data_IF_409133813054
#
_entry.id   IF_409133813054
#
_cell.length_a   1.000
_cell.length_b   1.000
_cell.length_c   1.000
_cell.angle_alpha   90.00
_cell.angle_beta   90.00
_cell.angle_gamma   90.00
#
_symmetry.space_group_name_H-M   'P 1'
#
loop_
_entity.id
_entity.type
_entity.pdbx_description
1 polymer ?
#
# COMPACT_ATOMS: atom_id res chain seq x y z
N UNK A 1 -43.03 12.73 41.41
CA UNK A 1 -41.92 11.89 40.72
C UNK A 1 -42.39 12.17 39.30
N UNK A 2 -41.94 12.06 38.64
CA UNK A 2 -41.79 12.18 37.27
C UNK A 2 -41.19 13.23 35.94
N UNK A 3 -40.47 13.87 36.29
CA UNK A 3 -39.27 15.17 35.44
C UNK A 3 -38.40 14.97 35.44
N UNK A 4 -37.45 14.35 36.11
CA UNK A 4 -35.66 14.33 35.89
C UNK A 4 -35.29 13.29 34.78
N UNK A 5 -36.76 11.92 35.14
CA UNK A 5 -35.92 10.66 34.25
C UNK A 5 -36.46 11.34 32.56
N UNK A 6 -37.37 12.44 32.50
CA UNK A 6 -37.66 12.68 30.87
C UNK A 6 -35.80 13.34 30.27
N UNK A 7 -35.28 13.86 31.46
CA UNK A 7 -34.11 15.35 30.69
C UNK A 7 -33.35 13.84 30.97
N UNK A 8 -32.96 13.03 31.62
CA UNK A 8 -31.83 11.95 31.58
C UNK A 8 -32.03 11.34 30.39
N UNK A 9 -33.74 10.66 30.02
CA UNK A 9 -33.41 9.76 28.91
C UNK A 9 -33.28 10.68 27.48
N UNK A 10 -33.21 11.66 27.24
CA UNK A 10 -33.13 13.08 26.45
C UNK A 10 -31.31 13.24 26.06
N UNK A 11 -30.79 13.02 27.30
CA UNK A 11 -29.33 13.21 27.15
C UNK A 11 -28.56 12.27 26.94
N UNK A 12 -28.87 10.84 27.23
CA UNK A 12 -28.35 9.27 26.34
C UNK A 12 -28.82 9.74 25.04
N UNK A 13 -29.74 9.74 24.08
CA UNK A 13 -29.88 9.77 22.71
C UNK A 13 -29.24 10.60 21.98
N UNK A 14 -28.51 11.75 22.69
CA UNK A 14 -27.81 12.64 22.24
C UNK A 14 -26.29 11.93 21.84
N UNK A 15 -25.62 10.85 22.25
CA UNK A 15 -24.98 10.23 21.91
C UNK A 15 -24.74 9.21 20.92
N UNK A 16 -25.02 10.09 19.67
CA UNK A 16 -25.24 9.25 18.11
C UNK A 16 -24.21 8.81 18.05
N UNK A 17 -24.50 7.44 17.77
CA UNK A 17 -23.08 5.89 16.95
C UNK A 17 -22.50 6.70 16.13
N UNK A 18 -21.55 7.35 16.48
CA UNK A 18 -20.59 7.82 15.20
C UNK A 18 -19.86 6.35 14.70
N UNK A 19 -20.34 5.65 13.96
CA UNK A 19 -19.68 4.25 13.32
C UNK A 19 -18.64 5.07 12.93
N UNK A 20 -17.64 4.73 13.60
CA UNK A 20 -16.15 4.97 12.74
C UNK A 20 -16.16 4.62 11.47
N UNK A 21 -15.99 5.34 9.97
CA UNK A 21 -16.16 4.35 9.14
C UNK A 21 -14.96 4.08 8.60
N UNK A 22 -14.32 3.02 8.50
CA UNK A 22 -13.03 2.21 8.24
C UNK A 22 -12.26 3.02 7.16
N UNK A 23 -11.40 3.94 7.21
CA UNK A 23 -10.60 4.31 6.28
C UNK A 23 -10.06 2.98 5.08
N UNK A 24 -10.80 3.70 3.94
CA UNK A 24 -10.80 2.47 3.08
C UNK A 24 -9.08 3.27 2.29
N UNK A 25 -8.05 2.69 2.41
CA UNK A 25 -7.24 2.55 1.43
C UNK A 25 -6.65 2.24 0.14
N UNK A 26 -6.40 2.82 -0.94
CA UNK A 26 -5.68 2.15 -1.56
C UNK A 26 -4.01 1.40 -1.75
N UNK A 27 -3.82 0.78 -2.07
CA UNK A 27 -2.83 -0.09 -1.79
C UNK A 27 -2.45 -0.63 -3.11
N UNK A 28 -0.82 -0.75 -3.39
CA UNK A 28 -0.63 -1.24 -4.05
C UNK A 28 0.63 -2.37 -3.94
N UNK A 29 0.72 -3.86 -4.33
CA UNK A 29 2.03 -4.33 -4.36
C UNK A 29 2.55 -4.48 -5.32
N UNK A 30 3.89 -4.26 -5.50
CA UNK A 30 5.23 -4.36 -6.61
C UNK A 30 6.29 -5.53 -6.27
N UNK A 31 6.20 -6.08 -7.27
CA UNK A 31 7.03 -7.88 -6.88
C UNK A 31 8.45 -7.31 -7.76
N UNK A 32 9.58 -7.19 -6.73
CA UNK A 32 10.38 -7.42 -7.54
C UNK A 32 11.32 -8.45 -7.30
N UNK A 33 11.89 -9.02 -8.97
CA UNK A 33 12.89 -10.01 -8.68
C UNK A 33 14.33 -9.50 -8.84
N UNK A 34 15.45 -10.10 -7.94
CA UNK A 34 16.87 -9.86 -7.86
C UNK A 34 17.12 -10.89 -8.20
N UNK A 35 18.58 -10.93 -8.81
CA UNK A 35 19.70 -12.13 -8.59
C UNK A 35 20.34 -12.48 -7.74
N UNK A 36 20.59 -13.54 -6.94
CA UNK A 36 21.52 -13.59 -5.29
C UNK A 36 23.11 -13.26 -5.69
N UNK A 37 23.54 -13.39 -6.92
CA UNK A 37 24.47 -13.16 -7.70
C UNK A 37 24.58 -12.37 -8.26
N UNK A 38 24.84 -10.95 -8.30
CA UNK A 38 25.17 -9.80 -8.63
C UNK A 38 25.15 -8.62 -7.87
N UNK A 39 25.77 -7.92 -6.75
CA UNK A 39 26.05 -6.74 -6.48
C UNK A 39 24.87 -5.58 -6.23
N UNK A 40 23.76 -6.82 -5.80
CA UNK A 40 22.13 -5.87 -5.83
C UNK A 40 21.69 -4.77 -7.00
N UNK A 41 21.84 -5.78 -8.42
CA UNK A 41 21.33 -5.19 -9.44
C UNK A 41 19.95 -6.15 -9.55
N UNK A 42 18.68 -5.17 -9.78
CA UNK A 42 17.39 -5.66 -10.13
C UNK A 42 17.34 -6.40 -11.55
N UNK A 43 16.80 -7.25 -11.70
CA UNK A 43 16.51 -8.42 -12.79
C UNK A 43 15.18 -8.10 -13.41
N UNK A 44 14.29 -8.16 -12.73
CA UNK A 44 12.72 -7.71 -12.95
C UNK A 44 12.03 -7.04 -12.09
N UNK A 45 11.24 -5.76 -12.37
CA UNK A 45 10.28 -5.48 -11.68
C UNK A 45 9.12 -5.93 -12.52
N UNK A 46 8.32 -6.74 -11.64
CA UNK A 46 6.67 -6.88 -11.99
C UNK A 46 5.99 -6.57 -11.04
N UNK A 47 4.62 -5.89 -11.70
CA UNK A 47 3.58 -5.43 -11.17
C UNK A 47 2.30 -6.55 -11.11
N UNK A 48 1.52 -6.70 -10.12
CA UNK A 48 0.08 -7.52 -10.68
C UNK A 48 -0.91 -6.21 -11.07
N UNK A 49 -1.63 -6.55 -11.89
CA UNK A 49 -2.93 -5.74 -12.49
C UNK A 49 -3.08 -5.64 -11.24
N UNK A 50 -4.06 -4.62 -11.06
CA UNK A 50 -4.64 -3.74 -9.47
C UNK A 50 -5.80 -3.29 -10.35
N UNK A 51 -6.78 -2.91 -9.80
CA UNK A 51 -8.32 -2.30 -10.04
C UNK A 51 -7.75 -0.76 -9.90
N UNK A 52 -7.08 -0.54 -8.35
CA UNK A 52 -6.48 0.95 -7.82
C UNK A 52 -5.72 1.47 -8.83
N UNK A 53 -4.91 0.86 -9.75
CA UNK A 53 -4.35 1.75 -11.08
C UNK A 53 -5.32 2.31 -12.62
N UNK A 54 -6.36 1.23 -12.26
CA UNK A 54 -7.16 1.98 -13.76
C UNK A 54 -7.72 3.35 -13.76
N UNK A 55 -7.11 4.41 -14.89
CA UNK A 55 -7.73 5.67 -14.64
C UNK A 55 -6.34 6.27 -13.80
N UNK A 56 -5.50 5.77 -13.48
CA UNK A 56 -4.26 6.86 -13.03
C UNK A 56 -3.60 6.77 -13.69
N UNK A 57 -2.50 8.08 -13.57
CA UNK A 57 -1.52 8.45 -14.26
C UNK A 57 -0.43 7.37 -14.33
N UNK A 58 -0.07 6.52 -13.26
CA UNK A 58 1.13 5.29 -13.27
C UNK A 58 0.15 4.27 -14.16
N UNK A 59 1.32 4.00 -14.62
CA UNK A 59 1.22 2.38 -16.05
C UNK A 59 2.22 1.33 -14.97
N UNK A 60 1.74 0.17 -15.15
CA UNK A 60 2.67 -0.90 -14.82
C UNK A 60 3.52 -1.08 -15.83
N UNK A 61 3.46 -0.74 -17.40
CA UNK A 61 4.48 -0.51 -17.99
C UNK A 61 5.46 0.30 -18.03
N UNK A 62 5.68 1.49 -16.94
CA UNK A 62 6.46 2.51 -16.84
C UNK A 62 6.94 2.04 -15.95
N UNK A 63 6.57 1.22 -14.59
CA UNK A 63 7.06 0.56 -13.35
C UNK A 63 7.90 -0.55 -13.31
N UNK A 64 7.49 -1.39 -14.75
CA UNK A 64 8.52 -2.93 -15.01
C UNK A 64 9.40 -2.18 -15.92
N UNK A 65 9.68 -0.69 -16.45
CA UNK A 65 10.81 -0.51 -16.84
C UNK A 65 12.11 0.26 -16.38
N UNK A 66 11.49 0.60 -15.16
CA UNK A 66 12.87 0.62 -13.92
C UNK A 66 13.90 -0.22 -13.64
N UNK A 67 14.77 0.49 -13.39
CA UNK A 67 16.17 -0.47 -13.70
C UNK A 67 16.54 -1.13 -12.00
N UNK A 68 15.98 -0.02 -11.41
CA UNK A 68 16.67 -0.26 -9.71
C UNK A 68 15.22 0.04 -9.04
N UNK A 69 15.54 -0.99 -7.34
CA UNK A 69 14.58 -0.49 -6.44
C UNK A 69 14.49 0.55 -6.13
N UNK A 70 16.11 2.16 -5.95
CA UNK A 70 15.87 3.24 -6.04
C UNK A 70 14.96 4.10 -6.75
N UNK A 71 14.99 3.77 -8.14
CA UNK A 71 13.88 4.65 -9.24
C UNK A 71 12.76 4.29 -8.69
N UNK A 72 12.40 2.98 -8.15
CA UNK A 72 10.95 2.21 -8.06
C UNK A 72 10.77 3.27 -6.71
N UNK A 73 11.00 3.27 -5.72
CA UNK A 73 10.68 3.92 -4.41
C UNK A 73 10.37 5.47 -5.06
N UNK A 74 11.56 6.24 -5.55
CA UNK A 74 11.49 7.17 -6.15
C UNK A 74 10.11 7.85 -6.77
N UNK A 75 10.18 6.86 -8.10
CA UNK A 75 9.01 7.06 -8.94
C UNK A 75 7.22 7.22 -8.16
N UNK A 76 7.51 5.89 -7.04
CA UNK A 76 6.44 6.16 -6.37
C UNK A 76 6.08 7.00 -5.42
N UNK A 77 6.51 7.52 -4.70
CA UNK A 77 6.95 8.97 -3.75
C UNK A 77 6.40 10.25 -4.79
N UNK A 78 6.88 10.11 -6.34
CA UNK A 78 6.81 11.45 -6.82
C UNK A 78 5.04 11.04 -7.51
N UNK A 79 4.66 10.04 -7.37
CA UNK A 79 3.59 9.69 -7.86
C UNK A 79 2.39 9.66 -6.59
N UNK A 80 2.90 10.30 -5.76
CA UNK A 80 1.94 10.27 -4.35
C UNK A 80 1.91 8.99 -3.66
N UNK A 81 2.67 7.56 -3.30
CA UNK A 81 2.28 6.68 -3.01
C UNK A 81 3.49 6.60 -2.01
N UNK A 82 3.13 6.29 -0.68
CA UNK A 82 4.01 6.16 0.55
C UNK A 82 4.47 4.47 0.47
N UNK A 83 5.53 4.36 0.56
CA UNK A 83 5.94 3.36 0.89
C UNK A 83 5.63 3.06 2.64
N UNK A 84 4.67 1.57 2.66
CA UNK A 84 4.11 0.97 3.90
C UNK A 84 5.53 0.19 4.27
N UNK A 85 5.59 -0.93 3.61
CA UNK A 85 6.45 -2.20 3.98
C UNK A 85 6.86 -2.53 2.84
N UNK A 86 7.72 -3.77 3.47
CA UNK A 86 8.88 -4.96 2.34
C UNK A 86 8.96 -6.46 2.81
N UNK A 87 8.27 -7.00 2.13
CA UNK A 87 9.13 -8.76 2.56
C UNK A 87 9.55 -9.13 1.60
N UNK A 88 10.33 -10.32 2.27
CA UNK A 88 11.31 -11.05 1.33
C UNK A 88 11.16 -12.24 1.12
N UNK A 89 11.44 -13.02 -0.21
CA UNK A 89 11.72 -14.50 0.23
C UNK A 89 12.97 -15.40 -0.40
N UNK A 90 13.91 -15.49 -0.05
CA UNK A 90 15.05 -15.62 0.07
C UNK A 90 14.93 -17.88 0.11
N UNK A 91 15.00 -18.46 -1.06
CA UNK A 91 15.25 -20.36 -0.65
C UNK A 91 16.33 -20.14 0.10
N UNK A 92 17.71 -20.12 -1.03
CA UNK A 92 18.81 -20.58 -1.24
C UNK A 92 19.88 -19.34 -1.60
N UNK A 93 21.26 -19.82 -0.72
CA UNK A 93 22.23 -19.06 -1.65
C UNK A 93 22.32 -18.33 -3.21
N UNK A 94 22.07 -19.40 -3.64
CA UNK A 94 22.07 -18.70 -5.05
C UNK A 94 20.64 -18.46 -6.11
N UNK A 95 19.82 -18.47 -5.08
CA UNK A 95 18.16 -18.29 -5.73
C UNK A 95 17.97 -16.61 -6.01
N UNK A 96 17.31 -16.50 -6.86
CA UNK A 96 16.42 -15.26 -7.24
C UNK A 96 16.08 -14.93 -5.77
N UNK A 97 15.95 -13.47 -5.32
CA UNK A 97 15.13 -12.79 -4.28
C UNK A 97 14.39 -12.34 -4.96
N UNK A 98 12.89 -12.52 -3.91
CA UNK A 98 11.79 -11.80 -4.56
C UNK A 98 11.56 -11.05 -3.52
N UNK A 99 11.18 -9.54 -3.58
CA UNK A 99 11.04 -8.51 -2.45
C UNK A 99 9.81 -7.82 -3.33
N UNK A 100 8.61 -8.09 -1.94
CA UNK A 100 7.39 -7.26 -2.22
C UNK A 100 7.37 -6.38 -1.73
N UNK A 101 6.94 -5.15 -2.43
CA UNK A 101 6.89 -3.74 -1.94
C UNK A 101 5.73 -3.07 -1.94
N UNK A 102 5.25 -2.86 -0.63
CA UNK A 102 3.70 -2.69 -0.18
C UNK A 102 4.01 -0.75 -0.37
N UNK A 103 2.71 -0.13 -1.14
CA UNK A 103 3.00 0.78 -1.06
C UNK A 103 0.98 1.46 -1.03
N UNK A 104 1.23 2.37 -0.33
CA UNK A 104 -0.15 2.93 -0.01
C UNK A 104 -0.47 4.35 -0.71
N UNK A 105 -1.82 4.87 -1.43
CA UNK A 105 -1.84 5.97 -2.14
C UNK A 105 -1.83 6.85 -0.73
N UNK A 106 -1.29 8.40 -0.46
CA UNK A 106 -1.79 9.66 0.05
C UNK A 106 -2.66 10.04 -0.32
N UNK A 107 -3.71 10.53 0.79
CA UNK A 107 -5.01 11.07 0.66
C UNK A 107 -4.68 12.56 0.02
#
# INVERSE_FOLDING_TARGET
MKSYTITVFLLLISFSIQSQEIPKYNYLEIIVVQKANNSGRVKRIKVQEQKSLEGKRITIKEIEDLEGTSDLLNYMNDANWEFVDRQSVVSEENDPVWMSYIFRKRK
#
